data_IF_509409966288
#
_entry.id   IF_509409966288
#
_cell.length_a   1.000
_cell.length_b   1.000
_cell.length_c   1.000
_cell.angle_alpha   90.00
_cell.angle_beta   90.00
_cell.angle_gamma   90.00
#
_symmetry.space_group_name_H-M   'P 1'
#
loop_
_entity.id
_entity.type
_entity.pdbx_description
1 polymer ?
#
# COMPACT_ATOMS: atom_id res chain seq x y z
N UNK A 1 16.48 -35.44 -44.76
CA UNK A 1 17.84 -34.95 -44.65
C UNK A 1 18.40 -33.98 -44.86
N UNK A 2 18.35 -32.90 -43.88
CA UNK A 2 18.34 -32.47 -42.51
C UNK A 2 17.31 -31.69 -42.31
N UNK A 3 16.01 -32.17 -41.53
CA UNK A 3 15.20 -30.92 -40.97
C UNK A 3 14.05 -30.82 -39.73
N UNK A 4 14.54 -31.19 -38.71
CA UNK A 4 14.36 -31.57 -36.88
C UNK A 4 15.41 -31.59 -36.63
N UNK A 5 16.16 -30.37 -36.44
CA UNK A 5 16.65 -30.16 -35.34
C UNK A 5 15.86 -29.48 -34.12
N UNK A 6 16.24 -30.10 -32.60
CA UNK A 6 15.18 -29.52 -31.58
C UNK A 6 15.94 -28.04 -30.99
N UNK A 7 16.70 -27.52 -31.75
CA UNK A 7 17.27 -26.19 -31.02
C UNK A 7 16.61 -24.86 -32.03
N UNK A 8 15.76 -24.96 -32.55
CA UNK A 8 15.12 -24.15 -33.18
C UNK A 8 13.69 -23.63 -32.19
N UNK A 9 13.42 -24.36 -31.64
CA UNK A 9 12.60 -24.06 -30.37
C UNK A 9 13.14 -23.35 -29.42
N UNK A 10 13.95 -23.11 -29.33
CA UNK A 10 14.72 -22.37 -27.77
C UNK A 10 14.59 -21.14 -28.34
N UNK A 11 13.94 -20.39 -29.56
CA UNK A 11 14.32 -18.87 -29.01
C UNK A 11 13.07 -18.48 -28.45
N UNK A 12 12.85 -18.31 -27.35
CA UNK A 12 12.33 -17.44 -26.40
C UNK A 12 10.59 -17.33 -26.09
N UNK A 13 10.42 -18.36 -25.83
CA UNK A 13 9.37 -18.15 -25.19
C UNK A 13 9.55 -17.63 -23.60
N UNK A 14 10.78 -16.84 -22.88
CA UNK A 14 10.93 -16.30 -21.99
C UNK A 14 10.77 -14.62 -21.77
N UNK A 15 9.78 -14.26 -22.13
CA UNK A 15 9.45 -13.27 -21.19
C UNK A 15 8.23 -13.61 -20.65
N UNK A 16 8.83 -14.68 -19.16
CA UNK A 16 7.99 -14.30 -18.54
C UNK A 16 7.25 -13.24 -17.66
N UNK A 17 6.15 -12.67 -17.47
CA UNK A 17 6.61 -11.39 -16.42
C UNK A 17 7.75 -11.12 -16.23
N UNK A 18 8.41 -9.20 -16.90
CA UNK A 18 9.17 -8.32 -15.92
C UNK A 18 8.06 -7.98 -15.20
N UNK A 19 8.61 -8.98 -14.05
CA UNK A 19 7.70 -8.45 -12.21
C UNK A 19 8.98 -6.86 -12.43
N UNK A 20 7.98 -5.99 -13.12
CA UNK A 20 8.80 -4.42 -12.72
C UNK A 20 8.65 -4.28 -11.47
N UNK A 21 9.98 -4.63 -10.70
CA UNK A 21 10.11 -3.91 -9.37
C UNK A 21 9.96 -2.60 -9.20
N UNK A 22 8.75 -2.30 -8.53
CA UNK A 22 8.06 -0.89 -8.26
C UNK A 22 9.07 -0.10 -7.71
N UNK A 23 9.87 0.91 -8.19
CA UNK A 23 10.14 2.04 -7.46
C UNK A 23 9.83 2.05 -6.41
N UNK A 24 10.88 3.06 -5.54
CA UNK A 24 10.10 2.96 -3.45
C UNK A 24 9.06 4.05 -3.60
N UNK A 25 8.51 4.79 -4.86
CA UNK A 25 7.54 6.00 -5.21
C UNK A 25 6.65 5.51 -5.17
N UNK A 26 6.34 3.82 -6.40
CA UNK A 26 5.59 3.42 -6.53
C UNK A 26 4.68 2.44 -5.91
N UNK A 27 6.12 1.86 -4.63
CA UNK A 27 5.50 1.15 -4.00
C UNK A 27 4.94 1.91 -2.86
N UNK A 28 5.09 2.66 -2.35
CA UNK A 28 4.87 3.81 -1.14
C UNK A 28 3.58 3.66 -1.68
N UNK A 29 2.65 4.66 -2.60
CA UNK A 29 1.65 4.94 -3.20
C UNK A 29 0.63 3.73 -3.43
N UNK A 30 1.03 2.61 -4.04
CA UNK A 30 0.59 1.66 -4.11
C UNK A 30 -0.15 0.92 -2.93
N UNK A 31 0.92 0.81 -1.45
CA UNK A 31 0.48 0.46 -0.25
C UNK A 31 -0.63 2.04 0.49
N UNK A 32 -0.10 3.02 -0.19
CA UNK A 32 -1.23 4.31 0.81
C UNK A 32 -2.70 3.62 -0.18
N UNK A 33 -2.93 3.62 -1.66
CA UNK A 33 -4.08 3.20 -1.74
C UNK A 33 -4.49 1.96 -1.42
N UNK A 34 -3.88 0.82 -1.29
CA UNK A 34 -4.28 -0.53 -0.52
C UNK A 34 -5.26 0.00 0.91
N UNK A 35 -4.28 1.01 1.72
CA UNK A 35 -4.76 0.99 3.26
C UNK A 35 -6.10 2.12 2.91
N UNK A 36 -6.41 2.76 2.13
CA UNK A 36 -7.43 3.83 1.88
C UNK A 36 -8.22 2.63 1.09
N UNK A 37 -8.20 1.77 0.32
CA UNK A 37 -9.33 0.92 0.51
C UNK A 37 -9.88 -0.12 0.93
N UNK A 38 -9.16 -0.39 1.81
CA UNK A 38 -9.13 -1.20 3.39
C UNK A 38 -10.10 -0.97 4.05
N UNK A 39 -9.73 0.47 4.25
CA UNK A 39 -10.79 0.99 5.35
C UNK A 39 -12.32 1.59 4.72
N UNK A 40 -12.19 2.28 2.88
CA UNK A 40 -12.95 2.74 2.37
C UNK A 40 -14.12 1.85 1.95
N UNK A 41 -15.51 2.22 1.91
CA UNK A 41 -16.87 1.43 1.17
C UNK A 41 -17.20 0.48 2.21
N UNK A 42 -16.91 0.50 3.30
CA UNK A 42 -17.72 -0.19 4.40
C UNK A 42 -18.68 0.48 4.74
N UNK A 43 -18.56 1.71 4.57
CA UNK A 43 -20.56 2.64 4.50
C UNK A 43 -20.32 3.60 3.72
N UNK A 44 -21.07 3.13 2.11
CA UNK A 44 -21.46 4.38 1.42
C UNK A 44 -20.59 4.05 -0.03
N UNK A 45 -19.55 5.03 -0.37
CA UNK A 45 -18.77 5.33 -1.31
C UNK A 45 -17.39 4.58 -0.93
N UNK A 46 -16.86 3.56 -1.95
CA UNK A 46 -15.43 3.20 -1.83
C UNK A 46 -14.16 4.17 -2.40
N UNK A 47 -14.58 5.22 -2.67
CA UNK A 47 -13.13 6.33 -3.43
C UNK A 47 -13.55 7.43 -2.25
N UNK A 48 -14.49 7.16 -1.10
CA UNK A 48 -14.43 8.55 -0.29
C UNK A 48 -14.14 7.48 1.44
N UNK A 49 -13.89 8.15 2.25
CA UNK A 49 -14.04 7.49 3.31
C UNK A 49 -14.86 8.57 4.28
N UNK A 50 -15.54 7.87 4.69
CA UNK A 50 -16.84 8.13 5.95
C UNK A 50 -15.95 9.11 7.39
N UNK A 51 -16.50 9.87 7.91
CA UNK A 51 -15.74 9.96 9.68
C UNK A 51 -15.34 8.78 10.50
N UNK A 52 -16.10 8.18 9.96
CA UNK A 52 -16.13 6.65 11.05
C UNK A 52 -14.75 6.06 10.22
N UNK A 53 -14.74 6.20 9.12
CA UNK A 53 -14.07 4.92 8.52
C UNK A 53 -12.73 5.40 8.24
N UNK A 54 -12.14 6.85 8.12
CA UNK A 54 -11.03 7.84 8.39
C UNK A 54 -10.50 7.55 10.22
N UNK A 55 -11.34 7.40 11.03
CA UNK A 55 -11.11 7.41 12.47
C UNK A 55 -10.47 6.14 12.84
N UNK A 56 -11.22 4.65 12.33
CA UNK A 56 -10.47 3.59 12.07
C UNK A 56 -9.22 3.32 10.95
N UNK A 57 -9.30 4.17 10.16
CA UNK A 57 -8.05 3.90 9.62
C UNK A 57 -7.08 4.55 10.71
N UNK A 58 -6.67 6.06 10.68
CA UNK A 58 -5.99 6.24 12.19
C UNK A 58 -5.57 5.96 13.03
N UNK A 59 -6.99 5.12 13.63
CA UNK A 59 -6.55 4.01 14.75
C UNK A 59 -5.60 2.80 14.61
N UNK A 60 -5.55 1.93 13.37
CA UNK A 60 -5.20 0.76 13.13
C UNK A 60 -4.22 1.29 12.16
N UNK A 61 -3.71 1.95 11.42
CA UNK A 61 -2.55 2.27 10.79
C UNK A 61 -1.63 3.29 10.91
N UNK A 62 -1.70 3.77 12.26
CA UNK A 62 -1.20 5.22 12.60
C UNK A 62 -1.25 5.40 13.82
N UNK A 63 -1.37 4.56 14.96
CA UNK A 63 -1.34 4.32 16.55
C UNK A 63 -0.44 5.53 16.71
N UNK A 64 0.52 4.74 16.73
CA UNK A 64 1.93 5.19 17.04
C UNK A 64 1.96 6.43 17.19
N UNK A 65 1.67 7.42 15.70
CA UNK A 65 1.87 8.75 15.87
C UNK A 65 0.79 9.31 16.22
N UNK A 66 -0.59 8.83 16.14
CA UNK A 66 -1.14 9.54 17.32
C UNK A 66 -0.91 9.83 18.60
N UNK A 67 0.09 8.70 19.22
CA UNK A 67 0.17 8.58 20.85
C UNK A 67 1.45 9.80 20.91
N UNK A 68 2.55 10.01 19.86
CA UNK A 68 3.24 10.66 20.18
C UNK A 68 2.75 12.38 20.18
N UNK A 69 1.93 12.38 19.39
CA UNK A 69 1.11 13.73 18.95
C UNK A 69 0.40 14.58 20.22
N UNK A 70 -0.11 13.09 21.38
CA UNK A 70 -0.69 13.54 22.30
C UNK A 70 -0.16 13.42 23.56
N UNK A 71 0.91 13.20 23.53
CA UNK A 71 2.09 13.12 24.55
C UNK A 71 3.13 15.02 24.55
N UNK A 72 2.97 15.00 23.32
CA UNK A 72 3.59 16.82 22.89
C UNK A 72 2.23 17.99 23.91
N UNK A 73 0.87 16.93 23.63
CA UNK A 73 0.15 18.05 24.38
C UNK A 73 0.10 17.94 26.15
N UNK A 74 0.36 17.04 26.67
CA UNK A 74 0.18 16.60 27.96
C UNK A 74 1.83 17.16 28.42
N UNK A 75 2.84 17.79 27.73
CA UNK A 75 3.77 17.94 28.34
C UNK A 75 4.28 19.67 29.04
N UNK A 76 2.95 20.67 28.63
CA UNK A 76 2.68 21.85 28.65
C UNK A 76 2.00 21.95 29.56
N UNK A 77 1.01 21.59 30.26
CA UNK A 77 0.23 22.41 31.30
C UNK A 77 0.24 21.07 32.94
N UNK A 78 1.14 21.81 33.84
CA UNK A 78 1.13 21.19 35.18
C UNK A 78 1.77 21.32 35.93
N UNK A 79 2.44 23.26 35.69
CA UNK A 79 3.53 23.20 36.79
C UNK A 79 2.16 24.62 37.40
N UNK A 80 1.85 23.87 38.45
CA UNK A 80 1.10 24.11 39.66
C UNK A 80 2.20 25.44 40.53
#
# INVERSE_FOLDING_TARGET
>A
NWQHSPHSLQLHLSHRHHFKMLSQLESAMDNIIKVFYKYSGKEGDKYTLTKAELKDLLKGELEAFLKVNNNISTSIGNAE
#
